data_IF_739754574109
#
_entry.id   IF_739754574109
#
_cell.length_a   1.000
_cell.length_b   1.000
_cell.length_c   1.000
_cell.angle_alpha   90.00
_cell.angle_beta   90.00
_cell.angle_gamma   90.00
#
_symmetry.space_group_name_H-M   'P 1'
#
loop_
_entity.id
_entity.type
_entity.pdbx_description
1 polymer ?
#
# COMPACT_ATOMS: atom_id res chain seq x y z
N UNK A 1 85.40 5.46 0.64
CA UNK A 1 84.09 6.14 1.17
C UNK A 1 83.75 6.76 -0.56
N UNK A 2 82.51 6.30 -0.85
CA UNK A 2 81.51 6.92 -1.88
C UNK A 2 79.91 6.88 -1.38
N UNK A 3 79.33 7.88 -1.28
CA UNK A 3 78.08 7.85 -0.52
C UNK A 3 76.87 6.93 -1.65
N UNK A 4 76.00 6.40 -1.02
CA UNK A 4 74.80 6.02 -1.46
C UNK A 4 74.11 7.23 -2.00
N UNK A 5 73.15 7.00 -3.05
CA UNK A 5 72.41 8.33 -3.26
C UNK A 5 70.97 7.01 -3.30
N UNK A 6 70.12 7.24 -2.45
CA UNK A 6 69.01 6.97 -2.60
C UNK A 6 67.75 7.77 -2.85
N UNK A 7 66.87 6.93 -3.96
CA UNK A 7 66.10 7.86 -4.97
C UNK A 7 64.80 7.88 -4.17
N UNK A 8 64.46 8.68 -3.85
CA UNK A 8 63.14 8.34 -3.12
C UNK A 8 62.14 8.32 -4.33
N UNK A 9 61.07 7.37 -4.65
CA UNK A 9 60.28 7.72 -5.68
C UNK A 9 59.11 8.51 -5.05
N UNK A 10 58.58 9.88 -5.24
CA UNK A 10 57.60 9.80 -4.98
C UNK A 10 56.31 9.34 -5.80
N UNK A 11 55.81 8.57 -5.25
CA UNK A 11 54.37 7.80 -6.22
C UNK A 11 52.88 9.22 -5.91
N UNK A 12 52.67 9.46 -7.24
CA UNK A 12 51.57 10.24 -7.26
C UNK A 12 50.38 9.70 -6.88
N UNK A 13 50.03 9.63 -5.88
CA UNK A 13 48.43 8.85 -5.55
C UNK A 13 47.45 10.20 -6.42
N UNK A 14 47.32 9.73 -7.02
CA UNK A 14 45.86 10.79 -7.76
C UNK A 14 44.35 10.03 -7.27
N UNK A 15 44.04 10.93 -6.53
CA UNK A 15 43.05 11.32 -5.72
C UNK A 15 41.96 11.09 -6.97
N UNK A 16 41.28 10.13 -7.36
CA UNK A 16 40.08 9.95 -8.56
C UNK A 16 39.06 10.70 -7.19
N UNK A 17 38.88 11.86 -7.47
CA UNK A 17 37.57 12.84 -6.76
C UNK A 17 36.76 12.41 -7.92
N UNK A 18 35.89 10.68 -7.91
CA UNK A 18 34.90 10.91 -9.19
C UNK A 18 33.44 12.37 -8.56
N UNK A 19 33.72 13.39 -9.31
CA UNK A 19 32.70 14.42 -9.05
C UNK A 19 31.24 13.87 -8.26
N UNK A 20 30.51 14.05 -7.36
CA UNK A 20 29.09 13.55 -6.78
C UNK A 20 28.45 14.61 -8.25
N UNK A 21 27.79 13.92 -8.74
CA UNK A 21 27.05 14.95 -9.37
C UNK A 21 25.93 15.13 -8.44
N UNK A 22 25.83 16.04 -8.18
CA UNK A 22 24.67 17.15 -7.34
C UNK A 22 22.85 16.88 -8.33
N UNK A 23 22.14 16.10 -7.44
CA UNK A 23 21.14 16.31 -8.27
C UNK A 23 20.64 17.67 -8.67
N UNK A 24 19.89 17.56 -10.40
CA UNK A 24 19.59 18.97 -10.46
C UNK A 24 18.75 18.88 -10.53
N UNK A 25 18.06 20.64 -9.99
CA UNK A 25 16.33 20.39 -9.58
C UNK A 25 15.88 21.17 -11.11
N UNK A 26 15.11 20.48 -11.57
CA UNK A 26 14.80 20.73 -12.84
C UNK A 26 13.38 21.48 -13.03
N UNK A 27 12.89 22.81 -13.15
CA UNK A 27 11.61 23.37 -12.80
C UNK A 27 11.02 23.11 -14.04
N UNK A 28 9.67 22.68 -13.82
CA UNK A 28 8.58 22.57 -15.40
C UNK A 28 7.81 23.90 -15.18
N UNK A 29 8.00 24.42 -16.68
CA UNK A 29 7.07 25.44 -16.76
C UNK A 29 5.67 25.86 -16.63
N UNK A 30 4.95 24.99 -15.98
CA UNK A 30 3.79 25.17 -15.15
C UNK A 30 3.24 23.64 -14.85
N UNK A 31 2.02 23.25 -14.59
CA UNK A 31 1.71 21.94 -14.06
C UNK A 31 0.94 21.68 -15.29
N UNK A 32 1.29 22.00 -16.76
CA UNK A 32 0.57 21.23 -17.40
C UNK A 32 1.38 20.35 -17.85
N UNK A 33 0.08 19.25 -18.58
CA UNK A 33 0.85 17.59 -18.78
C UNK A 33 2.63 18.00 -19.75
N UNK A 34 2.23 18.62 -20.29
CA UNK A 34 3.19 18.83 -21.46
C UNK A 34 4.47 19.80 -20.92
N UNK A 35 4.28 20.00 -20.00
CA UNK A 35 5.49 20.76 -19.35
C UNK A 35 6.67 19.77 -18.19
N UNK A 36 5.22 19.62 -17.65
CA UNK A 36 5.93 18.41 -16.64
C UNK A 36 6.39 17.28 -17.74
N UNK A 37 5.76 17.14 -18.39
CA UNK A 37 6.28 15.65 -19.10
C UNK A 37 7.79 16.02 -19.74
N UNK A 38 8.09 17.61 -20.32
CA UNK A 38 9.35 17.76 -20.63
C UNK A 38 10.08 17.91 -19.84
N UNK A 39 9.54 18.08 -18.50
CA UNK A 39 10.93 18.18 -17.65
C UNK A 39 11.13 16.94 -16.86
N UNK A 40 10.47 15.69 -17.13
CA UNK A 40 10.69 14.51 -16.78
C UNK A 40 11.87 14.09 -18.12
N UNK A 41 10.91 14.51 -19.44
CA UNK A 41 11.95 14.00 -20.20
C UNK A 41 13.58 13.97 -20.33
N UNK A 42 13.66 15.67 -20.09
CA UNK A 42 15.07 16.42 -19.74
C UNK A 42 16.09 15.69 -18.03
N UNK A 43 14.69 15.24 -17.41
CA UNK A 43 15.94 14.68 -15.76
C UNK A 43 16.44 13.29 -16.74
N UNK A 44 17.45 13.27 -15.60
CA UNK A 44 18.14 12.14 -15.47
C UNK A 44 18.05 11.18 -14.16
N UNK A 45 18.53 10.48 -13.81
CA UNK A 45 18.59 9.94 -12.46
C UNK A 45 19.13 10.52 -11.56
N UNK A 46 18.28 10.16 -10.28
CA UNK A 46 18.39 10.88 -9.01
C UNK A 46 17.86 12.46 -9.09
N UNK A 47 17.98 13.54 -10.57
CA UNK A 47 17.51 14.62 -10.43
C UNK A 47 15.80 15.22 -9.83
N UNK A 48 15.68 15.82 -9.59
CA UNK A 48 14.16 16.87 -8.91
C UNK A 48 13.82 17.23 -9.70
N UNK A 49 12.81 16.57 -10.23
CA UNK A 49 11.43 17.56 -10.76
C UNK A 49 10.44 18.42 -10.23
N UNK A 50 10.99 19.91 -9.90
CA UNK A 50 9.75 20.50 -9.26
C UNK A 50 8.39 21.15 -10.30
N UNK A 51 7.28 20.61 -10.09
CA UNK A 51 6.31 21.24 -10.67
C UNK A 51 5.69 22.16 -9.71
N UNK A 52 5.48 23.72 -10.17
CA UNK A 52 5.13 24.75 -9.64
C UNK A 52 3.52 24.18 -9.40
N UNK A 53 3.02 25.72 -8.37
CA UNK A 53 1.49 26.10 -7.94
C UNK A 53 0.72 26.19 -9.33
N UNK A 54 -0.51 25.59 -9.50
CA UNK A 54 -1.77 25.91 -10.42
C UNK A 54 -2.36 24.78 -10.35
N UNK A 55 -3.54 24.61 -10.99
CA UNK A 55 -4.64 23.96 -11.47
C UNK A 55 -4.49 23.60 -12.54
N UNK A 56 -4.38 22.53 -12.98
CA UNK A 56 -3.92 21.62 -14.73
C UNK A 56 -4.83 20.89 -15.01
N UNK A 57 -5.44 20.60 -15.99
CA UNK A 57 -6.58 19.42 -16.93
C UNK A 57 -5.24 18.55 -17.22
N UNK A 58 -5.05 17.44 -17.09
CA UNK A 58 -4.24 16.20 -18.10
C UNK A 58 -4.87 15.31 -18.57
N UNK A 59 -5.07 15.44 -19.83
CA UNK A 59 -5.84 15.04 -21.09
C UNK A 59 -5.01 13.49 -21.44
N UNK A 60 -4.01 13.95 -20.88
CA UNK A 60 -2.89 12.34 -21.11
C UNK A 60 -2.48 11.63 -19.57
N UNK A 61 -1.36 10.65 -19.78
CA UNK A 61 -0.94 10.35 -18.33
C UNK A 61 0.67 11.43 -18.58
N UNK A 62 1.00 11.49 -17.84
CA UNK A 62 2.41 11.37 -17.39
C UNK A 62 3.13 10.34 -16.71
N UNK A 63 4.05 10.55 -17.73
CA UNK A 63 4.82 9.24 -17.63
C UNK A 63 6.58 9.49 -17.50
N UNK A 64 6.83 8.48 -16.35
CA UNK A 64 8.01 8.59 -15.79
C UNK A 64 9.10 7.13 -16.20
N UNK A 65 9.45 7.03 -16.92
CA UNK A 65 10.06 5.58 -17.45
C UNK A 65 11.56 5.41 -17.15
N UNK A 66 11.98 4.38 -17.16
CA UNK A 66 13.08 3.70 -17.20
C UNK A 66 14.40 4.52 -16.41
N UNK A 67 14.01 5.56 -15.07
CA UNK A 67 14.46 6.52 -14.63
C UNK A 67 14.23 6.73 -13.04
N UNK A 68 14.51 6.67 -11.91
CA UNK A 68 14.54 7.21 -10.87
C UNK A 68 14.50 8.57 -10.35
N UNK A 69 13.53 9.47 -10.26
CA UNK A 69 13.80 10.54 -9.65
C UNK A 69 13.18 11.09 -8.76
N UNK A 70 12.38 12.37 -8.02
CA UNK A 70 12.43 13.34 -6.95
C UNK A 70 11.02 14.03 -8.04
N UNK A 71 9.87 13.19 -7.92
CA UNK A 71 8.42 14.57 -8.32
C UNK A 71 8.12 15.28 -7.31
N UNK A 72 8.18 16.67 -7.62
CA UNK A 72 7.56 17.16 -6.06
C UNK A 72 6.69 18.21 -6.94
N UNK A 73 5.39 18.60 -6.42
CA UNK A 73 4.63 19.61 -6.66
C UNK A 73 4.97 20.77 -5.43
N UNK A 74 4.14 22.02 -5.55
CA UNK A 74 4.25 22.93 -5.05
C UNK A 74 3.82 22.79 -3.29
N UNK A 75 2.93 21.95 -3.17
CA UNK A 75 2.14 21.37 -2.35
C UNK A 75 0.68 20.61 -2.58
N UNK A 76 -0.06 20.02 -2.00
CA UNK A 76 -1.18 19.25 -1.65
C UNK A 76 -2.21 20.00 -1.50
N UNK A 77 -2.62 21.20 -0.13
CA UNK A 77 -3.41 21.97 -0.68
C UNK A 77 -3.78 23.23 -1.49
N UNK A 78 -4.58 24.19 -0.86
CA UNK A 78 -5.60 25.23 -1.61
C UNK A 78 -4.07 26.09 -2.25
N UNK A 79 -3.72 26.50 -3.24
CA UNK A 79 -3.17 26.93 -4.04
C UNK A 79 -1.65 26.45 -4.63
N UNK A 80 -1.98 25.03 -3.84
CA UNK A 80 -0.69 24.21 -4.79
C UNK A 80 -0.58 24.01 -5.90
N UNK A 81 -0.09 22.46 -6.02
CA UNK A 81 -0.16 21.78 -7.54
C UNK A 81 -1.32 20.87 -7.52
N UNK A 82 -2.24 21.43 -8.30
CA UNK A 82 -3.65 20.41 -8.29
C UNK A 82 -3.55 20.25 -9.71
N UNK A 83 -3.97 18.84 -9.84
CA UNK A 83 -4.15 17.95 -11.52
C UNK A 83 -5.34 17.41 -11.50
N UNK A 84 -6.18 17.97 -12.27
CA UNK A 84 -7.35 17.34 -12.61
C UNK A 84 -7.24 16.13 -13.54
N UNK A 85 -7.83 15.17 -13.63
CA UNK A 85 -8.21 14.21 -14.35
C UNK A 85 -8.70 14.73 -15.68
N UNK A 86 -8.76 15.11 -16.79
CA UNK A 86 -9.35 14.87 -18.43
C UNK A 86 -9.16 14.10 -19.46
N UNK A 87 -9.99 14.12 -20.12
CA UNK A 87 -9.81 12.67 -21.58
C UNK A 87 -10.67 11.57 -20.80
N UNK A 88 -9.84 10.15 -21.25
CA UNK A 88 -10.42 8.74 -21.14
C UNK A 88 -9.27 7.65 -21.26
N UNK A 89 -9.34 6.84 -20.94
CA UNK A 89 -8.53 5.56 -20.75
C UNK A 89 -7.07 6.34 -20.83
N UNK A 90 -6.84 6.71 -19.22
CA UNK A 90 -5.60 6.63 -19.13
C UNK A 90 -5.53 7.10 -17.72
N UNK A 91 -4.30 6.49 -16.99
CA UNK A 91 -3.82 7.80 -15.66
C UNK A 91 -3.52 8.65 -15.25
N UNK A 92 -3.62 9.26 -14.15
CA UNK A 92 -2.67 10.25 -14.27
C UNK A 92 -1.06 10.92 -14.55
N UNK A 93 -0.65 9.59 -13.14
CA UNK A 93 0.83 9.22 -13.72
C UNK A 93 1.42 7.63 -13.93
N UNK A 94 1.78 7.14 -14.80
CA UNK A 94 2.67 5.86 -14.94
C UNK A 94 4.25 6.15 -14.80
N UNK A 95 4.53 5.50 -13.41
CA UNK A 95 5.97 5.15 -13.22
C UNK A 95 6.45 3.84 -13.37
N UNK A 96 7.38 3.72 -14.29
CA UNK A 96 7.85 2.33 -14.43
C UNK A 96 9.57 2.90 -14.32
N UNK A 97 9.89 2.15 -13.41
CA UNK A 97 11.41 1.92 -13.10
C UNK A 97 12.24 1.38 -13.35
N UNK A 98 11.92 0.69 -14.69
CA UNK A 98 12.64 -0.12 -15.07
C UNK A 98 13.52 -1.59 -14.83
N UNK A 99 14.68 -1.03 -15.12
CA UNK A 99 15.93 -1.99 -14.13
C UNK A 99 16.41 -1.04 -13.32
N UNK A 100 16.44 0.49 -13.30
CA UNK A 100 16.28 1.23 -11.94
C UNK A 100 16.40 0.84 -10.11
N UNK A 101 17.23 1.76 -9.59
CA UNK A 101 16.88 0.73 -8.49
C UNK A 101 17.32 1.51 -7.33
N UNK A 102 16.96 3.36 -7.93
CA UNK A 102 17.10 4.38 -7.39
C UNK A 102 16.10 5.15 -6.57
N UNK A 103 16.18 5.75 -5.95
CA UNK A 103 15.26 6.54 -5.20
C UNK A 103 14.00 7.33 -6.05
N UNK A 104 12.86 6.84 -6.43
CA UNK A 104 11.78 7.31 -6.65
C UNK A 104 10.51 7.97 -5.53
N UNK A 105 10.53 9.21 -5.72
CA UNK A 105 9.69 10.07 -4.86
C UNK A 105 8.45 10.55 -5.35
N UNK A 106 7.23 10.58 -4.75
CA UNK A 106 6.21 11.43 -5.46
C UNK A 106 5.33 12.50 -4.19
N UNK A 107 5.53 13.44 -4.36
CA UNK A 107 5.31 14.51 -2.96
C UNK A 107 4.80 15.67 -3.43
N UNK A 108 3.89 16.22 -2.80
CA UNK A 108 3.07 17.46 -2.59
C UNK A 108 2.47 18.07 -3.66
N UNK A 109 1.20 17.18 -4.49
CA UNK A 109 0.85 17.29 -5.21
C UNK A 109 -1.11 17.04 -4.68
N UNK A 110 -1.96 17.36 -5.26
CA UNK A 110 -3.41 17.10 -5.24
C UNK A 110 -3.90 16.80 -6.67
N UNK A 111 -4.21 15.00 -6.72
CA UNK A 111 -4.59 14.34 -8.03
C UNK A 111 -6.16 14.68 -7.59
N UNK A 112 -7.09 15.07 -8.73
CA UNK A 112 -8.21 15.03 -8.52
C UNK A 112 -9.02 14.24 -9.36
N UNK A 113 -10.33 13.75 -9.61
CA UNK A 113 -10.92 12.96 -10.83
C UNK A 113 -10.38 11.27 -11.10
N UNK A 114 -11.09 10.91 -11.64
CA UNK A 114 -10.53 9.26 -12.52
C UNK A 114 -11.31 9.37 -13.98
N UNK A 115 -11.57 8.30 -14.67
CA UNK A 115 -12.22 8.80 -16.25
C UNK A 115 -13.76 8.05 -15.53
N UNK A 116 -14.55 8.65 -16.40
CA UNK A 116 -15.77 8.03 -16.50
C UNK A 116 -16.28 6.77 -16.77
N UNK A 117 -15.36 5.67 -17.41
CA UNK A 117 -15.16 4.38 -17.55
C UNK A 117 -14.37 4.05 -16.21
N UNK A 118 -14.86 3.11 -14.91
CA UNK A 118 -14.69 2.90 -13.49
C UNK A 118 -13.81 2.51 -13.95
N UNK A 119 -12.88 1.36 -14.64
CA UNK A 119 -11.72 0.58 -14.75
C UNK A 119 -10.16 1.10 -15.28
N UNK A 120 -10.30 2.28 -15.45
CA UNK A 120 -9.34 3.16 -16.75
C UNK A 120 -8.80 4.19 -15.88
N UNK A 121 -9.11 4.79 -15.12
CA UNK A 121 -8.96 5.90 -13.72
C UNK A 121 -8.08 6.48 -13.18
N UNK A 122 -7.19 5.11 -13.13
CA UNK A 122 -6.01 5.17 -11.51
C UNK A 122 -5.26 6.33 -11.54
N UNK A 123 -5.38 6.76 -10.21
CA UNK A 123 -4.39 7.94 -10.62
C UNK A 123 -2.79 7.73 -10.70
N UNK A 124 -2.40 6.96 -10.15
CA UNK A 124 -0.87 6.13 -10.19
C UNK A 124 -0.63 4.67 -10.31
N UNK A 125 0.14 4.80 -11.24
CA UNK A 125 0.58 3.27 -11.80
C UNK A 125 2.09 2.73 -11.18
N UNK A 126 2.26 2.07 -10.60
CA UNK A 126 3.82 1.47 -10.10
C UNK A 126 4.05 0.47 -10.70
N UNK A 127 5.40 0.66 -11.48
CA UNK A 127 6.05 -0.63 -12.05
C UNK A 127 7.69 -0.43 -11.67
N UNK A 128 7.86 -1.66 -12.32
CA UNK A 128 9.89 -1.49 -11.46
C UNK A 128 10.27 -2.81 -11.15
N UNK A 129 11.46 -3.24 -11.24
CA UNK A 129 12.57 -4.60 -10.70
C UNK A 129 11.82 -4.91 -9.38
N UNK A 130 11.92 -6.26 -9.66
CA UNK A 130 11.75 -7.50 -8.69
C UNK A 130 12.25 -6.62 -7.21
N UNK A 131 12.27 -6.16 -6.23
CA UNK A 131 13.21 -6.27 -4.76
C UNK A 131 13.51 -4.47 -5.08
N UNK A 132 12.90 -4.07 -5.75
CA UNK A 132 13.65 -2.71 -5.51
C UNK A 132 12.59 -1.97 -4.62
N UNK A 133 13.73 -1.53 -3.43
CA UNK A 133 12.93 -0.75 -2.44
C UNK A 133 13.01 0.73 -1.95
N UNK A 134 13.07 1.65 -3.06
CA UNK A 134 13.73 2.97 -3.13
C UNK A 134 12.09 3.85 -3.68
N UNK A 135 10.81 3.39 -3.32
CA UNK A 135 9.79 4.03 -3.89
C UNK A 135 9.07 4.58 -2.85
N UNK A 136 9.50 6.24 -2.19
CA UNK A 136 8.10 6.73 -1.40
C UNK A 136 6.86 7.61 -2.50
N UNK A 137 5.35 7.46 -1.74
CA UNK A 137 4.63 8.39 -1.69
C UNK A 137 4.11 9.16 -0.73
N UNK A 138 4.04 10.68 -1.07
CA UNK A 138 3.73 10.84 0.48
C UNK A 138 3.22 12.36 0.40
N UNK A 139 2.78 12.81 1.36
CA UNK A 139 2.36 14.38 1.14
C UNK A 139 1.56 14.82 0.18
N UNK A 140 0.83 13.90 -0.43
CA UNK A 140 -0.34 14.01 -1.53
C UNK A 140 -1.68 14.29 -0.80
N UNK A 141 -2.92 14.45 -1.89
CA UNK A 141 -3.97 14.63 -1.57
C UNK A 141 -4.65 13.88 -2.99
N UNK A 142 -5.91 12.70 -3.01
CA UNK A 142 -5.96 11.68 -4.04
C UNK A 142 -7.93 12.30 -3.55
N UNK A 143 -8.05 12.28 -4.83
CA UNK A 143 -9.70 12.96 -4.15
C UNK A 143 -10.33 12.86 -5.32
N UNK A 144 -11.74 11.66 -5.38
CA UNK A 144 -12.29 11.20 -6.31
C UNK A 144 -12.09 10.55 -7.64
N UNK A 145 -10.50 9.59 -7.13
CA UNK A 145 -9.96 9.05 -8.04
C UNK A 145 -10.83 7.51 -8.54
N UNK A 146 -10.33 7.58 -10.19
CA UNK A 146 -11.85 5.76 -9.94
C UNK A 146 -11.37 4.68 -10.51
N UNK A 147 -11.47 3.52 -10.77
CA UNK A 147 -11.52 2.87 -9.58
C UNK A 147 -11.01 3.00 -8.33
N UNK A 148 -9.08 2.45 -8.67
CA UNK A 148 -8.48 2.41 -7.62
C UNK A 148 -7.43 3.80 -7.76
N UNK A 149 -7.05 4.70 -6.61
CA UNK A 149 -6.33 5.36 -6.67
C UNK A 149 -4.66 5.13 -7.28
N UNK A 150 -4.32 4.33 -6.26
CA UNK A 150 -3.10 3.50 -6.60
C UNK A 150 -3.06 2.12 -6.80
N UNK A 151 -2.45 2.04 -8.20
CA UNK A 151 -1.79 0.13 -8.58
C UNK A 151 -0.81 0.17 -8.83
N UNK A 152 -0.35 -1.31 -8.47
CA UNK A 152 1.09 -1.12 -8.73
C UNK A 152 1.45 -2.84 -8.45
N UNK A 153 2.65 -2.81 -8.03
CA UNK A 153 3.08 -4.32 -7.64
C UNK A 153 3.79 -4.67 -6.25
N UNK A 154 3.55 -5.66 -5.29
CA UNK A 154 4.22 -5.64 -4.09
C UNK A 154 5.25 -5.96 -3.91
N UNK A 155 5.84 -6.77 -5.44
CA UNK A 155 7.50 -6.84 -5.20
C UNK A 155 8.43 -6.21 -5.25
N UNK A 156 7.67 -4.99 -5.39
CA UNK A 156 8.42 -3.60 -5.19
C UNK A 156 8.42 -3.01 -3.77
N UNK A 157 9.22 -2.83 -2.93
CA UNK A 157 9.30 -2.67 -1.16
C UNK A 157 9.42 -1.08 -1.42
N UNK A 158 8.42 0.05 -1.15
CA UNK A 158 7.84 1.31 -0.64
C UNK A 158 7.68 1.40 0.05
N UNK A 159 7.21 3.14 0.38
CA UNK A 159 6.59 3.50 1.82
C UNK A 159 5.52 4.07 0.97
N UNK A 160 3.92 4.71 1.29
CA UNK A 160 3.18 5.35 0.82
C UNK A 160 2.56 5.83 2.32
N UNK A 161 3.03 7.22 2.47
CA UNK A 161 2.96 7.91 3.82
C UNK A 161 1.90 8.88 3.75
N UNK A 162 1.64 9.81 4.95
CA UNK A 162 1.02 10.72 5.14
C UNK A 162 0.24 11.42 3.84
N UNK A 163 -0.51 10.59 2.97
CA UNK A 163 -1.25 10.89 1.60
C UNK A 163 -2.26 10.96 3.25
N UNK A 164 -3.34 12.01 2.25
CA UNK A 164 -5.17 11.58 1.96
C UNK A 164 -5.65 11.62 0.69
N UNK A 165 -6.50 10.17 1.05
CA UNK A 165 -7.48 9.86 0.27
C UNK A 165 -8.83 9.97 0.15
N UNK A 166 -9.59 10.81 -0.21
CA UNK A 166 -10.84 10.95 0.24
C UNK A 166 -11.82 11.00 -1.23
N UNK A 167 -13.51 10.84 -0.78
CA UNK A 167 -14.23 11.40 -1.57
C UNK A 167 -14.80 9.64 -2.44
N UNK A 168 -15.48 9.97 -3.19
CA UNK A 168 -16.22 8.64 -3.57
C UNK A 168 -14.97 7.88 -4.81
N UNK A 169 -14.24 7.42 -4.23
CA UNK A 169 -13.20 6.79 -4.40
C UNK A 169 -12.93 5.49 -4.10
N UNK A 170 -11.75 4.41 -4.60
CA UNK A 170 -11.02 3.40 -3.27
C UNK A 170 -9.55 3.51 -3.12
N UNK A 171 -8.99 3.48 -2.53
CA UNK A 171 -7.55 3.19 -2.03
C UNK A 171 -6.47 2.63 -3.36
N UNK A 172 -5.59 1.74 -2.51
CA UNK A 172 -4.73 0.96 -2.58
C UNK A 172 -4.79 -0.16 -3.48
N UNK A 173 -4.74 -0.99 -4.54
CA UNK A 173 -4.72 -1.97 -5.14
C UNK A 173 -3.34 -2.67 -4.97
N UNK A 174 -2.66 -3.87 -4.80
CA UNK A 174 -1.37 -4.27 -5.37
C UNK A 174 -1.67 -5.89 -5.55
N UNK A 175 -0.43 -6.29 -6.61
CA UNK A 175 0.04 -7.44 -7.14
C UNK A 175 1.08 -7.79 -6.76
N UNK A 176 1.36 -9.11 -6.15
CA UNK A 176 2.50 -9.66 -6.23
C UNK A 176 3.21 -10.91 -7.34
N UNK A 177 3.93 -11.41 -7.43
CA UNK A 177 4.50 -12.15 -8.42
C UNK A 177 3.59 -13.24 -8.88
N UNK A 178 2.83 -14.09 -7.88
CA UNK A 178 2.09 -14.59 -8.04
C UNK A 178 2.49 -16.43 -7.67
N UNK A 179 2.35 -17.50 -7.80
CA UNK A 179 2.95 -18.47 -6.85
C UNK A 179 4.41 -18.26 -6.12
N UNK A 180 5.40 -17.10 -6.91
CA UNK A 180 6.34 -17.42 -6.85
C UNK A 180 6.30 -16.73 -4.98
N UNK A 181 5.50 -15.77 -4.85
CA UNK A 181 5.11 -15.34 -3.40
C UNK A 181 4.28 -16.41 -2.59
N UNK A 182 3.90 -17.38 -2.62
CA UNK A 182 3.34 -18.48 -1.52
C UNK A 182 4.32 -19.49 -1.53
N UNK A 183 5.22 -19.50 -2.60
CA UNK A 183 6.28 -20.57 -3.01
C UNK A 183 7.49 -19.85 -1.77
N UNK A 184 7.77 -18.30 -1.82
CA UNK A 184 8.43 -17.97 -0.98
C UNK A 184 8.61 -18.03 0.36
N UNK A 185 9.71 -18.47 1.19
CA UNK A 185 9.16 -18.60 3.08
C UNK A 185 8.99 -16.98 3.03
N UNK A 186 8.42 -16.85 4.08
CA UNK A 186 7.19 -15.94 4.81
C UNK A 186 7.92 -15.52 5.84
N UNK A 187 9.22 -14.24 6.21
CA UNK A 187 9.13 -13.77 7.58
C UNK A 187 8.79 -12.95 7.83
N UNK A 188 7.89 -12.68 8.54
CA UNK A 188 7.21 -10.92 9.13
C UNK A 188 8.16 -10.34 10.05
N UNK A 189 7.64 -8.79 9.69
CA UNK A 189 8.67 -8.15 10.65
C UNK A 189 9.79 -7.64 9.66
N UNK A 190 9.83 -7.64 8.44
CA UNK A 190 11.18 -7.48 7.41
C UNK A 190 10.80 -6.32 6.56
N UNK A 191 11.33 -6.32 5.89
CA UNK A 191 11.69 -4.91 4.39
C UNK A 191 11.30 -6.04 3.80
N UNK A 192 10.27 -6.87 3.52
CA UNK A 192 10.19 -7.86 2.42
C UNK A 192 8.30 -7.70 2.13
N UNK A 193 8.04 -6.42 2.61
CA UNK A 193 6.74 -5.89 1.92
C UNK A 193 6.90 -4.57 1.83
N UNK A 194 5.70 -4.30 0.84
CA UNK A 194 5.51 -2.97 0.74
C UNK A 194 4.80 -2.16 2.26
N UNK A 195 5.30 -1.10 2.66
CA UNK A 195 4.68 -0.40 3.74
C UNK A 195 3.64 0.78 3.29
N UNK A 196 2.30 0.55 4.25
CA UNK A 196 1.62 1.95 3.96
C UNK A 196 1.51 2.66 5.32
N UNK A 197 1.37 3.45 5.62
CA UNK A 197 1.85 4.26 6.99
C UNK A 197 1.49 5.18 7.02
N UNK A 198 0.71 5.89 8.04
CA UNK A 198 -0.23 7.17 8.61
C UNK A 198 -0.81 8.01 7.12
N UNK A 199 -1.42 7.07 6.96
CA UNK A 199 -2.38 7.84 5.92
C UNK A 199 -3.93 8.39 6.26
N UNK A 200 -4.33 9.12 5.74
CA UNK A 200 -6.12 8.98 6.28
C UNK A 200 -6.96 8.53 5.04
N UNK A 201 -7.65 7.71 5.29
CA UNK A 201 -8.65 7.23 4.32
C UNK A 201 -10.08 7.66 4.42
N UNK A 202 -10.49 9.18 3.90
CA UNK A 202 -11.52 9.21 3.91
C UNK A 202 -12.62 9.66 3.19
N UNK A 203 -13.61 8.32 3.05
CA UNK A 203 -14.62 8.28 2.37
C UNK A 203 -15.98 8.93 2.74
N UNK A 204 -16.54 9.83 1.34
CA UNK A 204 -18.00 10.29 1.76
C UNK A 204 -18.82 9.73 2.08
N UNK A 205 -18.63 8.28 2.25
CA UNK A 205 -19.64 7.10 2.71
C UNK A 205 -20.64 6.59 1.59
N UNK A 206 -19.82 7.21 0.26
CA UNK A 206 -21.42 7.02 -1.07
C UNK A 206 -21.27 5.64 -0.98
N UNK A 207 -20.50 4.44 -0.97
CA UNK A 207 -20.57 3.12 -0.65
C UNK A 207 -21.76 2.39 0.73
N UNK A 208 -21.72 2.88 1.40
CA UNK A 208 -23.53 3.04 2.21
C UNK A 208 -22.65 1.65 3.29
N UNK A 209 -23.17 0.67 3.31
CA UNK A 209 -22.80 -0.80 4.43
C UNK A 209 -21.75 -1.17 3.83
N UNK A 210 -21.62 -1.63 2.59
CA UNK A 210 -19.94 -2.17 2.83
C UNK A 210 -19.08 -1.73 3.02
N UNK A 211 -19.33 0.05 2.78
CA UNK A 211 -17.83 0.92 3.07
C UNK A 211 -17.22 0.67 1.59
N UNK A 212 -16.02 1.71 1.35
CA UNK A 212 -15.02 1.50 0.32
C UNK A 212 -13.88 0.95 0.64
N UNK A 213 -13.04 0.06 -0.10
CA UNK A 213 -12.16 -0.20 0.10
C UNK A 213 -10.54 0.57 0.29
N UNK A 214 -10.13 0.92 0.92
CA UNK A 214 -8.53 1.35 1.19
C UNK A 214 -7.26 0.27 0.80
N UNK A 215 -7.66 -0.86 1.02
CA UNK A 215 -6.54 -1.78 0.30
C UNK A 215 -7.44 -2.88 -0.30
N UNK A 216 -6.70 -3.26 -1.31
CA UNK A 216 -7.29 -4.77 -1.46
C UNK A 216 -5.60 -6.29 -2.30
N UNK A 217 -5.49 -6.80 -2.38
CA UNK A 217 -4.22 -7.74 -2.61
C UNK A 217 -4.46 -8.60 -3.77
N UNK A 218 -3.67 -8.82 -4.53
CA UNK A 218 -4.05 -10.26 -5.65
C UNK A 218 -2.62 -11.07 -6.07
N UNK A 219 -2.20 -12.05 -7.10
CA UNK A 219 -1.51 -12.50 -7.00
C UNK A 219 -0.44 -12.53 -6.04
N UNK A 220 -0.84 -13.00 -4.54
CA UNK A 220 0.80 -12.97 -3.50
C UNK A 220 1.21 -11.81 -3.15
N UNK A 221 0.00 -10.99 -3.40
CA UNK A 221 0.85 -9.35 -2.34
C UNK A 221 0.94 -9.59 -0.90
N UNK A 222 1.89 -8.93 -1.12
CA UNK A 222 2.16 -8.26 0.47
C UNK A 222 2.41 -7.22 1.12
N UNK A 223 1.99 -6.89 2.12
CA UNK A 223 1.92 -5.47 2.68
C UNK A 223 1.97 -5.29 4.04
N UNK A 224 2.64 -4.00 4.82
CA UNK A 224 2.17 -3.55 6.55
C UNK A 224 1.32 -2.27 6.11
N UNK A 225 0.47 -2.85 6.83
CA UNK A 225 -0.58 -1.67 6.70
C UNK A 225 -0.53 -1.11 8.13
N UNK A 226 0.11 0.02 8.54
CA UNK A 226 0.07 0.38 10.00
C UNK A 226 -0.19 1.87 10.44
N UNK A 227 -0.51 2.40 11.61
CA UNK A 227 -1.01 3.89 12.00
C UNK A 227 -1.98 4.67 11.02
N UNK A 228 -2.58 3.64 10.33
CA UNK A 228 -3.70 4.42 9.38
C UNK A 228 -4.80 4.96 9.98
N UNK A 229 -5.60 6.06 9.39
CA UNK A 229 -6.90 6.26 9.96
C UNK A 229 -7.60 5.90 8.60
N UNK A 230 -9.01 5.55 8.89
CA UNK A 230 -9.88 4.85 8.04
C UNK A 230 -11.91 5.23 8.37
N UNK A 231 -12.17 6.43 8.13
CA UNK A 231 -13.58 6.38 7.70
C UNK A 231 -14.11 6.54 6.75
N UNK A 232 -15.15 5.50 7.10
CA UNK A 232 -16.20 4.71 6.57
C UNK A 232 -15.80 3.87 5.14
N UNK A 233 -14.50 3.32 5.54
CA UNK A 233 -14.04 2.29 4.53
C UNK A 233 -13.77 0.46 5.23
N UNK A 234 -13.25 0.46 4.57
CA UNK A 234 -12.46 -1.14 4.84
C UNK A 234 -11.50 -1.95 4.40
N UNK A 235 -10.89 -2.88 4.84
CA UNK A 235 -9.42 -3.28 4.64
C UNK A 235 -9.80 -4.64 3.64
N UNK A 236 -9.21 -5.16 2.94
CA UNK A 236 -9.72 -6.33 2.28
C UNK A 236 -8.51 -7.17 1.47
N UNK A 237 -8.44 -8.77 1.45
CA UNK A 237 -8.32 -9.34 0.38
C UNK A 237 -8.66 -10.09 -0.48
N UNK A 238 -8.26 -10.26 -1.64
CA UNK A 238 -8.98 -11.14 -2.33
C UNK A 238 -8.95 -12.58 -2.68
N UNK A 239 -9.66 -13.66 -2.99
CA UNK A 239 -8.83 -15.01 -2.86
C UNK A 239 -9.15 -15.56 -4.50
N UNK A 240 -8.84 -16.58 -4.53
CA UNK A 240 -8.52 -17.23 -5.73
C UNK A 240 -10.02 -17.77 -6.66
N UNK A 241 -10.69 -17.82 -5.86
CA UNK A 241 -12.22 -18.24 -6.23
C UNK A 241 -13.03 -17.33 -6.80
N UNK A 242 -12.97 -15.92 -6.04
CA UNK A 242 -13.59 -14.56 -6.88
C UNK A 242 -13.13 -13.91 -7.88
N UNK A 243 -11.46 -14.21 -8.25
CA UNK A 243 -10.80 -13.38 -9.01
C UNK A 243 -10.58 -14.32 -10.39
N UNK A 244 -9.98 -15.59 -10.12
CA UNK A 244 -9.71 -16.61 -10.35
C UNK A 244 -7.60 -16.04 -10.70
N UNK A 245 -7.37 -15.08 -10.00
CA UNK A 245 -6.08 -14.70 -9.66
C UNK A 245 -5.79 -15.47 -8.23
N UNK A 246 -3.91 -15.82 -8.48
CA UNK A 246 -3.17 -16.00 -7.20
C UNK A 246 -3.79 -15.54 -5.95
N UNK A 247 -4.01 -15.54 -4.90
CA UNK A 247 -4.63 -14.90 -3.55
C UNK A 247 -3.67 -14.19 -3.38
N UNK A 248 -4.03 -12.93 -2.47
CA UNK A 248 -3.06 -12.28 -0.90
C UNK A 248 -2.34 -12.92 -0.49
N UNK A 249 -0.99 -12.68 -0.72
CA UNK A 249 -0.11 -13.65 0.37
C UNK A 249 -0.12 -13.89 1.60
N UNK A 250 0.74 -12.06 2.50
CA UNK A 250 0.43 -11.86 3.64
C UNK A 250 0.79 -10.45 4.26
N UNK A 251 0.31 -10.19 4.85
CA UNK A 251 -0.04 -9.00 5.55
C UNK A 251 0.13 -8.60 6.90
N UNK A 252 0.77 -7.54 7.13
CA UNK A 252 0.71 -7.13 8.83
C UNK A 252 -0.16 -5.72 9.46
N UNK A 253 -1.20 -6.12 9.97
CA UNK A 253 -2.00 -5.17 9.61
C UNK A 253 -2.10 -4.26 11.45
N UNK A 254 -1.76 -3.37 11.75
CA UNK A 254 -1.68 -2.88 13.27
C UNK A 254 -1.70 -1.60 13.55
N UNK A 255 -2.45 -0.91 14.66
CA UNK A 255 -2.22 -0.03 15.02
C UNK A 255 -3.45 1.03 14.12
N UNK A 256 -4.05 0.43 13.43
CA UNK A 256 -4.96 1.46 12.75
C UNK A 256 -6.07 1.94 13.34
N UNK A 257 -6.87 2.90 12.89
CA UNK A 257 -7.84 3.53 13.12
C UNK A 257 -9.34 3.17 12.94
N UNK A 258 -10.43 2.68 12.32
CA UNK A 258 -11.39 2.84 11.84
C UNK A 258 -12.43 3.33 12.82
N UNK A 259 -12.88 3.87 11.72
CA UNK A 259 -13.71 4.86 12.39
C UNK A 259 -15.37 5.08 11.19
N UNK A 260 -16.47 5.10 12.06
CA UNK A 260 -17.93 5.42 11.59
C UNK A 260 -18.58 5.99 12.32
N UNK A 261 -19.69 6.65 11.55
CA UNK A 261 -21.08 6.87 12.32
C UNK A 261 -22.50 6.18 11.98
N UNK A 262 -22.07 5.80 10.71
CA UNK A 262 -22.88 4.49 9.84
C UNK A 262 -22.93 3.19 10.05
N UNK A 263 -23.92 2.11 9.73
CA UNK A 263 -23.78 1.06 10.05
C UNK A 263 -23.06 0.48 9.19
N UNK A 264 -21.43 -0.49 9.27
CA UNK A 264 -20.89 -0.74 8.11
C UNK A 264 -20.62 -2.08 8.80
N UNK A 265 -20.64 -3.20 7.88
CA UNK A 265 -20.93 -4.62 7.40
C UNK A 265 -19.63 -5.24 8.18
N UNK A 266 -18.25 -4.84 6.98
CA UNK A 266 -16.96 -5.15 7.89
C UNK A 266 -16.26 -3.94 8.01
N UNK A 267 -14.97 -3.82 8.63
CA UNK A 267 -13.58 -3.28 8.97
C UNK A 267 -12.78 -3.45 8.56
N UNK A 268 -12.84 -4.90 8.81
CA UNK A 268 -11.71 -6.02 7.76
C UNK A 268 -12.45 -7.06 7.14
N UNK A 269 -12.31 -7.03 5.35
CA UNK A 269 -12.97 -8.37 5.04
C UNK A 269 -11.37 -9.67 4.41
N UNK A 270 -11.32 -10.40 5.61
CA UNK A 270 -10.55 -11.49 4.84
C UNK A 270 -10.62 -12.47 4.54
N UNK A 271 -10.33 -12.74 2.83
CA UNK A 271 -10.47 -13.98 2.50
C UNK A 271 -9.14 -15.09 1.97
N UNK A 272 -7.88 -14.77 2.12
CA UNK A 272 -6.94 -15.28 2.00
C UNK A 272 -5.95 -14.84 2.81
N UNK A 273 -4.84 -15.54 2.32
CA UNK A 273 -3.60 -15.19 2.98
C UNK A 273 -3.31 -15.37 4.59
N UNK A 274 -2.63 -14.81 5.65
CA UNK A 274 -1.75 -15.18 6.58
C UNK A 274 -1.25 -13.79 7.09
N UNK A 275 -0.51 -13.92 8.09
CA UNK A 275 0.19 -12.74 9.00
C UNK A 275 -0.18 -12.51 10.66
N UNK A 276 0.06 -11.25 10.62
CA UNK A 276 -0.89 -10.81 11.99
C UNK A 276 -1.77 -9.64 12.10
N UNK A 277 -2.48 -9.24 12.64
CA UNK A 277 -3.92 -7.99 13.10
C UNK A 277 -3.93 -8.08 14.29
N UNK A 278 -3.29 -6.72 14.45
CA UNK A 278 -2.89 -6.59 16.13
C UNK A 278 -3.39 -5.00 16.04
N UNK A 279 -3.85 -4.63 17.47
CA UNK A 279 -3.60 -3.01 17.78
C UNK A 279 -4.70 -2.17 16.86
N UNK A 280 -5.01 -3.12 16.64
CA UNK A 280 -6.59 -2.31 15.78
C UNK A 280 -7.80 -1.42 16.66
N UNK A 281 -8.12 -0.45 16.21
CA UNK A 281 -9.02 0.23 17.08
C UNK A 281 -10.52 0.90 15.81
N UNK A 282 -11.64 0.03 16.52
CA UNK A 282 -12.93 0.28 15.62
C UNK A 282 -13.57 0.93 16.37
N UNK A 283 -14.23 2.08 16.05
CA UNK A 283 -14.79 2.91 16.37
C UNK A 283 -16.12 3.15 15.90
N UNK A 284 -17.27 3.23 15.97
CA UNK A 284 -18.46 3.59 15.77
C UNK A 284 -19.54 4.69 16.63
N UNK A 285 -20.68 4.91 16.54
CA UNK A 285 -21.70 5.56 17.74
C UNK A 285 -22.28 4.53 18.46
N UNK A 286 -21.97 3.30 18.82
CA UNK A 286 -22.15 2.01 19.96
C UNK A 286 -23.67 2.01 19.89
N UNK A 287 -24.24 2.18 18.67
CA UNK A 287 -25.65 1.62 18.37
C UNK A 287 -25.43 0.52 16.48
N UNK A 288 -26.58 -0.19 16.85
CA UNK A 288 -26.30 -1.25 15.14
C UNK A 288 -26.31 -0.85 14.40
N UNK A 289 -27.20 0.68 14.31
CA UNK A 289 -27.72 1.70 13.21
C UNK A 289 -25.91 2.42 12.60
N UNK A 290 -25.00 2.24 13.70
CA UNK A 290 -23.99 3.39 13.86
C UNK A 290 -22.70 2.57 14.23
N UNK A 291 -22.33 1.37 14.16
CA UNK A 291 -21.57 0.43 14.76
C UNK A 291 -21.01 -0.49 13.58
N UNK A 292 -19.53 -0.81 13.49
CA UNK A 292 -19.08 -2.23 12.78
C UNK A 292 -19.92 -3.31 13.28
N UNK A 293 -20.60 -3.81 12.10
CA UNK A 293 -21.13 -5.41 12.66
C UNK A 293 -20.14 -6.35 12.95
N UNK A 294 -19.28 -6.42 12.00
CA UNK A 294 -17.94 -7.30 12.15
C UNK A 294 -17.10 -6.66 12.39
N UNK A 295 -16.04 -6.38 13.03
CA UNK A 295 -15.07 -5.66 13.04
C UNK A 295 -14.08 -6.19 12.21
N UNK A 296 -13.66 -7.40 11.95
CA UNK A 296 -12.56 -8.61 11.58
C UNK A 296 -13.32 -9.72 11.09
N UNK A 297 -13.39 -9.79 10.07
CA UNK A 297 -14.93 -10.33 9.02
C UNK A 297 -13.43 -11.99 8.36
N UNK A 298 -13.74 -13.01 8.36
CA UNK A 298 -13.46 -13.63 7.61
C UNK A 298 -14.18 -14.38 6.52
N UNK A 299 -13.87 -14.74 5.22
CA UNK A 299 -14.65 -15.34 4.54
C UNK A 299 -13.41 -16.58 3.72
N UNK A 300 -13.99 -17.44 3.08
CA UNK A 300 -13.79 -18.47 2.34
C UNK A 300 -14.49 -18.80 0.93
N UNK A 301 -14.49 -18.21 -0.41
CA UNK A 301 -15.42 -18.16 -1.77
C UNK A 301 -14.70 -19.73 -1.92
N UNK A 302 -13.77 -20.67 -1.48
CA UNK A 302 -13.55 -21.61 -2.64
C UNK A 302 -14.40 -22.66 -1.57
N UNK A 303 -14.89 -22.52 -0.65
CA UNK A 303 -15.79 -23.23 0.68
C UNK A 303 -17.56 -23.31 0.15
N UNK A 304 -17.64 -22.61 -0.86
CA UNK A 304 -19.22 -21.84 -1.08
C UNK A 304 -19.47 -21.48 -2.43
N UNK A 305 -18.63 -20.91 -2.98
CA UNK A 305 -19.02 -19.41 -4.05
C UNK A 305 -18.17 -19.47 -4.83
N UNK A 306 -17.35 -20.37 -5.28
CA UNK A 306 -16.46 -20.37 -6.17
C UNK A 306 -16.79 -19.99 -7.80
N UNK A 307 -16.49 -18.86 -8.29
CA UNK A 307 -17.09 -18.35 -9.55
C UNK A 307 -16.36 -19.40 -10.43
N UNK A 308 -14.67 -19.59 -10.62
CA UNK A 308 -14.59 -20.13 -11.57
C UNK A 308 -13.84 -21.78 -11.35
N UNK A 309 -13.93 -21.65 -10.39
CA UNK A 309 -13.02 -23.07 -9.97
C UNK A 309 -14.14 -24.26 -9.16
N UNK A 310 -13.76 -25.59 -8.79
CA UNK A 310 -14.14 -26.31 -7.84
C UNK A 310 -14.18 -26.09 -6.25
N UNK A 311 -15.19 -26.17 -5.61
CA UNK A 311 -15.24 -26.26 -4.20
C UNK A 311 -14.47 -26.79 -3.96
N UNK A 312 -13.76 -26.17 -2.57
CA UNK A 312 -12.41 -26.96 -1.84
C UNK A 312 -13.30 -27.86 -0.68
N UNK A 313 -14.01 -29.01 -1.40
CA UNK A 313 -14.99 -29.96 -0.55
C UNK A 313 -14.54 -31.61 -0.31
N UNK A 314 -13.57 -31.48 -0.97
CA UNK A 314 -12.52 -33.29 -0.90
C UNK A 314 -12.81 -33.49 -2.34
N UNK A 315 -13.30 -33.33 -3.42
CA UNK A 315 -13.54 -33.77 -4.66
C UNK A 315 -12.01 -32.89 -5.57
N UNK A 316 -11.79 -31.60 -5.36
CA UNK A 316 -10.45 -30.87 -6.11
C UNK A 316 -9.37 -32.21 -5.73
N UNK A 317 -8.37 -31.99 -6.91
CA UNK A 317 -7.76 -32.76 -7.01
C UNK A 317 -6.53 -31.47 -6.12
N UNK A 318 -6.64 -30.03 -6.28
CA UNK A 318 -6.03 -29.20 -5.17
C UNK A 318 -6.02 -29.37 -3.72
N UNK A 319 -6.85 -29.72 -3.64
CA UNK A 319 -7.61 -29.97 -2.19
C UNK A 319 -6.65 -31.53 -1.32
N UNK A 320 -5.69 -30.52 -0.30
CA UNK A 320 -4.85 -31.61 1.13
C UNK A 320 -5.56 -33.07 0.94
N UNK A 321 -6.97 -32.87 1.41
CA UNK A 321 -7.66 -33.84 1.58
C UNK A 321 -7.32 -34.70 2.91
N UNK A 322 -7.18 -34.24 4.13
CA UNK A 322 -7.05 -34.19 5.23
C UNK A 322 -8.16 -35.61 5.26
N UNK A 323 -8.01 -36.36 6.25
CA UNK A 323 -9.34 -37.19 6.84
C UNK A 323 -9.97 -36.72 7.84
N UNK A 324 -11.37 -36.97 7.74
CA UNK A 324 -12.37 -36.25 8.87
C UNK A 324 -12.66 -34.56 8.28
N UNK A 325 -11.99 -33.97 7.76
CA UNK A 325 -12.41 -33.01 7.19
C UNK A 325 -13.23 -32.85 5.40
N UNK A 326 -13.50 -31.62 5.07
CA UNK A 326 -14.31 -31.63 3.67
C UNK A 326 -13.22 -30.43 2.54
N UNK A 327 -12.18 -31.11 2.31
CA UNK A 327 -11.10 -30.53 1.39
C UNK A 327 -10.14 -29.45 2.17
N UNK A 328 -9.91 -29.86 3.83
CA UNK A 328 -8.49 -28.88 3.85
C UNK A 328 -7.16 -29.59 4.06
N UNK A 329 -6.12 -28.57 3.40
CA UNK A 329 -6.00 -27.13 3.14
C UNK A 329 -6.99 -27.09 1.25
N UNK A 330 -7.55 -25.34 1.23
CA UNK A 330 -7.53 -24.72 0.13
C UNK A 330 -6.74 -24.70 -0.45
N UNK A 331 -6.22 -24.24 -1.78
CA UNK A 331 -5.44 -23.54 -2.29
C UNK A 331 -5.83 -22.17 -2.22
N UNK A 332 -4.39 -21.82 -1.47
CA UNK A 332 -4.27 -19.86 -0.79
C UNK A 332 -5.49 -19.43 0.46
N UNK A 333 -6.22 -20.21 0.84
CA UNK A 333 -6.63 -20.28 2.01
C UNK A 333 -6.24 -19.65 3.41
N UNK A 334 -7.38 -18.77 4.30
CA UNK A 334 -6.41 -17.93 5.07
C UNK A 334 -5.53 -18.95 5.97
N UNK A 335 -4.46 -18.61 6.74
CA UNK A 335 -3.66 -19.13 7.44
C UNK A 335 -2.87 -20.55 7.12
N UNK A 336 -2.62 -20.33 5.70
CA UNK A 336 -1.61 -21.23 4.87
C UNK A 336 -0.53 -20.34 4.57
N UNK A 337 0.37 -21.45 3.53
CA UNK A 337 1.58 -20.98 3.15
C UNK A 337 2.09 -21.85 1.64
N UNK A 338 2.65 -22.22 0.68
CA UNK A 338 2.96 -22.54 -0.60
C UNK A 338 1.70 -23.09 -0.60
N UNK A 339 1.99 -24.02 -1.88
CA UNK A 339 0.96 -24.81 -2.31
C UNK A 339 0.90 -26.25 -2.96
N UNK A 340 -0.07 -26.85 -3.37
CA UNK A 340 -0.61 -28.02 -3.48
C UNK A 340 0.37 -28.82 -2.96
N UNK A 341 0.92 -29.85 -2.88
CA UNK A 341 1.45 -31.15 -1.69
C UNK A 341 2.37 -30.20 -0.58
N UNK A 342 3.41 -29.38 -1.01
CA UNK A 342 4.13 -28.56 0.15
C UNK A 342 3.60 -27.37 0.60
N UNK A 343 1.77 -27.17 0.55
CA UNK A 343 1.54 -26.33 1.49
C UNK A 343 1.45 -26.64 2.99
N UNK A 344 1.23 -25.63 3.94
CA UNK A 344 1.76 -25.74 5.44
C UNK A 344 0.82 -24.93 5.44
N UNK A 345 0.49 -25.10 7.22
CA UNK A 345 -0.25 -24.23 8.26
C UNK A 345 1.03 -23.02 8.51
N UNK A 346 0.07 -22.33 8.39
CA UNK A 346 0.89 -20.82 8.95
C UNK A 346 -0.98 -19.55 9.22
N UNK A 347 -0.65 -20.15 10.98
CA UNK A 347 -2.21 -19.16 11.30
C UNK A 347 -2.26 -18.11 10.98
N UNK A 348 -2.93 -17.33 11.18
CA UNK A 348 -3.20 -16.02 11.41
C UNK A 348 -3.51 -15.49 12.37
N UNK A 349 -2.64 -14.71 13.19
CA UNK A 349 -2.80 -14.50 14.59
C UNK A 349 -3.41 -12.92 14.69
N UNK A 350 -4.34 -12.87 15.44
CA UNK A 350 -4.86 -11.55 16.19
C UNK A 350 -4.80 -11.42 17.64
N UNK A 351 -4.49 -9.78 18.03
CA UNK A 351 -4.50 -9.53 19.32
C UNK A 351 -4.37 -7.95 19.53
N UNK A 352 -4.99 -7.73 20.78
CA UNK A 352 -5.31 -6.45 21.24
C UNK A 352 -5.97 -5.31 19.97
N UNK A 353 -7.30 -5.88 19.18
CA UNK A 353 -7.78 -5.47 18.25
C UNK A 353 -9.27 -5.04 19.11
N UNK A 354 -9.76 -3.55 19.14
CA UNK A 354 -10.65 -3.00 19.63
C UNK A 354 -11.86 -2.93 18.99
N UNK A 355 -13.33 -3.19 19.39
CA UNK A 355 -14.29 -2.33 19.00
C UNK A 355 -14.78 -1.84 20.22
N UNK A 356 -14.98 -0.43 20.10
CA UNK A 356 -15.21 0.57 21.00
C UNK A 356 -15.08 0.18 22.33
N UNK A 357 -13.85 0.05 22.69
CA UNK A 357 -12.67 -0.38 23.55
C UNK A 357 -13.35 -2.34 24.68
N UNK A 358 -13.96 -3.22 23.56
CA UNK A 358 -14.16 -4.23 23.72
C UNK A 358 -13.24 -4.82 22.93
N UNK A 359 -12.49 -5.72 23.41
CA UNK A 359 -11.29 -6.68 22.87
C UNK A 359 -12.84 -7.86 22.08
N UNK A 360 -11.98 -7.61 20.38
CA UNK A 360 -12.33 -8.45 19.35
C UNK A 360 -11.58 -8.70 18.65
N UNK A 361 -11.73 -9.98 18.69
CA UNK A 361 -11.26 -11.48 17.17
C UNK A 361 -11.89 -11.12 15.82
N UNK A 362 -11.16 -11.74 14.95
CA UNK A 362 -11.92 -12.39 13.57
C UNK A 362 -12.61 -13.47 13.94
N UNK A 363 -13.94 -12.91 13.14
CA UNK A 363 -15.25 -13.69 13.24
C UNK A 363 -14.86 -14.72 11.65
N UNK A 364 -15.79 -15.71 11.72
CA UNK A 364 -15.68 -16.23 10.53
C UNK A 364 -17.20 -15.78 9.35
N UNK A 365 -17.33 -15.62 8.38
CA UNK A 365 -18.31 -15.21 7.84
C UNK A 365 -19.16 -15.89 7.18
N UNK A 366 -18.57 -15.92 6.58
CA UNK A 366 -19.28 -17.22 5.62
C UNK A 366 -17.80 -18.50 4.98
N UNK A 367 -18.28 -19.59 4.71
CA UNK A 367 -17.43 -20.32 4.42
C UNK A 367 -16.53 -21.09 5.23
N UNK A 368 -17.35 -20.88 6.24
CA UNK A 368 -16.64 -21.71 7.49
C UNK A 368 -16.93 -22.60 7.98
N UNK A 369 -17.96 -23.84 6.71
CA UNK A 369 -17.86 -24.61 6.93
C UNK A 369 -18.59 -25.47 5.30
N UNK A 370 -18.08 -26.57 5.05
CA UNK A 370 -18.52 -27.35 3.99
C UNK A 370 -18.80 -28.74 4.28
N UNK A 371 -20.26 -29.25 3.46
CA UNK A 371 -20.88 -29.84 3.73
C UNK A 371 -21.08 -30.10 5.29
N UNK A 372 -21.33 -29.78 5.79
CA UNK A 372 -22.04 -30.00 7.48
C UNK A 372 -20.17 -30.10 8.52
N UNK A 373 -19.76 -30.10 7.77
CA UNK A 373 -17.82 -30.16 8.33
C UNK A 373 -17.24 -28.56 8.77
N UNK A 374 -16.47 -28.28 9.86
CA UNK A 374 -16.25 -27.12 9.71
C UNK A 374 -14.79 -26.69 8.60
N UNK A 375 -14.22 -25.92 7.94
CA UNK A 375 -13.29 -26.06 6.80
C UNK A 375 -12.55 -24.59 7.06
N UNK A 376 -13.05 -23.40 7.80
CA UNK A 376 -11.84 -22.69 8.29
C UNK A 376 -12.00 -22.51 10.29
N UNK A 377 -10.92 -22.76 10.94
CA UNK A 377 -11.19 -23.37 12.12
C UNK A 377 -10.16 -22.13 13.37
N UNK A 378 -10.94 -21.56 13.95
CA UNK A 378 -9.86 -20.61 14.70
C UNK A 378 -9.16 -22.02 15.82
N UNK A 379 -8.51 -21.25 16.18
CA UNK A 379 -7.28 -22.82 16.52
C UNK A 379 -5.94 -23.02 15.47
N UNK A 380 -6.68 -23.13 14.38
CA UNK A 380 -5.82 -23.23 13.53
C UNK A 380 -5.56 -22.55 12.23
N UNK A 381 -6.57 -22.35 11.46
CA UNK A 381 -6.11 -21.60 10.53
C UNK A 381 -6.35 -19.82 10.97
N UNK A 382 -6.74 -19.74 11.79
CA UNK A 382 -6.54 -18.08 12.88
C UNK A 382 -6.62 -18.83 13.83
N UNK A 383 -6.04 -17.41 14.97
CA UNK A 383 -5.53 -17.49 16.21
C UNK A 383 -6.19 -16.08 17.08
N UNK A 384 -7.42 -15.88 17.41
CA UNK A 384 -7.69 -14.84 17.69
C UNK A 384 -7.08 -15.14 19.44
N UNK A 385 -5.72 -14.59 19.80
CA UNK A 385 -4.47 -14.30 20.74
C UNK A 385 -5.22 -13.46 21.94
N UNK A 386 -6.37 -13.07 21.73
CA UNK A 386 -6.28 -12.32 23.25
C UNK A 386 -5.88 -10.49 23.51
N UNK A 387 -5.06 -10.61 24.18
CA UNK A 387 -3.91 -9.44 24.40
C UNK A 387 -2.69 -9.79 24.51
N UNK A 388 -2.02 -11.28 23.54
CA UNK A 388 -1.29 -11.87 23.88
C UNK A 388 -0.66 -11.86 22.45
N UNK A 389 0.49 -11.31 22.15
CA UNK A 389 1.36 -11.18 21.08
C UNK A 389 1.38 -12.82 20.12
N UNK A 390 1.55 -12.47 18.93
CA UNK A 390 1.95 -14.01 18.18
C UNK A 390 3.24 -14.20 18.44
N UNK A 391 3.87 -15.53 19.32
CA UNK A 391 4.88 -15.64 19.54
C UNK A 391 6.20 -15.61 18.85
N UNK A 392 7.51 -14.76 19.15
CA UNK A 392 8.30 -14.80 18.06
C UNK A 392 8.25 -13.60 16.98
N UNK A 393 6.88 -13.17 17.18
CA UNK A 393 6.77 -11.69 16.41
C UNK A 393 7.92 -10.38 17.13
N UNK A 394 8.16 -9.86 15.67
CA UNK A 394 8.93 -8.96 16.00
C UNK A 394 8.50 -7.66 14.80
N UNK A 395 7.46 -6.77 15.46
CA UNK A 395 7.02 -5.48 14.00
C UNK A 395 8.37 -5.11 13.65
N UNK A 396 8.68 -4.64 12.40
CA UNK A 396 9.52 -3.79 11.24
C UNK A 396 9.44 -2.60 12.07
N UNK A 397 11.09 -1.69 12.08
CA UNK A 397 11.00 -0.51 12.67
C UNK A 397 10.04 0.61 12.23
N UNK A 398 9.79 1.27 13.15
CA UNK A 398 8.60 2.43 12.37
C UNK A 398 9.13 3.68 12.87
N UNK A 399 9.20 5.16 12.11
CA UNK A 399 8.93 5.03 10.52
C UNK A 399 9.59 3.99 10.38
N UNK A 400 9.44 3.53 9.16
CA UNK A 400 10.17 3.09 7.95
C UNK A 400 11.63 3.53 7.73
N UNK A 401 12.62 3.30 7.91
CA UNK A 401 13.60 3.86 7.69
C UNK A 401 13.92 4.61 6.54
N UNK A 402 13.09 4.21 5.07
CA UNK A 402 13.12 5.35 3.84
C UNK A 402 13.09 6.47 3.83
N UNK A 403 12.20 6.73 4.92
CA UNK A 403 11.42 8.49 5.56
C UNK A 403 12.73 9.06 6.52
N UNK A 404 14.05 8.33 6.49
CA UNK A 404 14.67 9.23 7.54
C UNK A 404 15.29 9.83 7.01
N UNK A 405 15.90 9.70 5.74
CA UNK A 405 16.45 10.55 4.65
C UNK A 405 15.71 11.81 3.98
N UNK A 406 14.58 12.98 5.08
CA UNK A 406 13.92 13.76 4.69
C UNK A 406 12.58 13.70 3.50
N UNK A 407 11.84 14.12 3.50
CA UNK A 407 10.96 14.91 2.56
C UNK A 407 11.99 16.24 1.83
N UNK A 408 12.32 16.13 0.28
CA UNK A 408 13.07 17.09 0.10
C UNK A 408 12.62 18.17 0.29
N UNK A 409 13.45 19.20 1.06
CA UNK A 409 13.09 20.46 1.47
C UNK A 409 12.57 21.59 0.54
N UNK A 410 10.84 21.29 0.35
CA UNK A 410 10.77 22.64 -0.42
C UNK A 410 11.39 24.22 0.01
N UNK A 411 11.60 24.57 1.19
CA UNK A 411 12.53 25.41 1.07
C UNK A 411 13.77 25.95 0.83
N UNK A 412 14.67 24.91 0.60
CA UNK A 412 15.62 25.07 -0.23
C UNK A 412 15.15 24.89 -1.74
N UNK A 413 14.40 24.61 -2.29
CA UNK A 413 13.68 24.86 -3.98
C UNK A 413 13.67 26.30 -4.19
N UNK A 414 12.48 27.18 -2.83
CA UNK A 414 12.54 28.25 -2.88
C UNK A 414 13.69 29.76 -3.08
N UNK A 415 14.57 29.15 -3.28
CA UNK A 415 15.36 30.00 -2.66
C UNK A 415 15.78 31.12 -4.15
N UNK A 416 14.71 31.02 -5.21
CA UNK A 416 14.93 31.91 -6.21
C UNK A 416 13.50 32.75 -6.17
N UNK A 417 13.05 33.91 -5.87
CA UNK A 417 12.46 34.77 -5.40
C UNK A 417 11.02 34.74 -6.24
N UNK A 418 10.00 34.59 -5.68
CA UNK A 418 8.48 34.94 -5.82
C UNK A 418 8.12 34.67 -5.03
N UNK A 419 7.59 35.17 -3.59
CA UNK A 419 6.93 35.01 -2.11
C UNK A 419 5.62 34.02 -2.70
N UNK A 420 5.46 32.91 -1.62
CA UNK A 420 4.53 32.38 -0.95
C UNK A 420 4.66 32.33 0.55
N UNK A 421 3.57 32.88 1.06
CA UNK A 421 3.54 32.77 2.58
C UNK A 421 2.81 31.10 2.87
N UNK A 422 3.42 30.51 3.91
CA UNK A 422 3.67 29.44 4.66
C UNK A 422 2.27 29.61 5.40
N UNK A 423 1.18 28.80 4.47
CA UNK A 423 -0.06 28.68 5.29
C UNK A 423 0.01 27.68 6.32
N UNK A 424 0.54 27.64 7.38
CA UNK A 424 0.35 26.63 8.66
C UNK A 424 -0.93 27.04 8.71
N UNK A 425 -1.94 26.47 9.23
CA UNK A 425 -2.48 26.21 10.44
C UNK A 425 -3.81 25.40 9.98
N UNK A 426 -3.90 23.97 9.79
CA UNK A 426 -4.87 23.16 9.84
C UNK A 426 -5.14 22.97 11.38
N UNK A 427 -6.17 22.85 12.12
CA UNK A 427 -6.61 21.83 13.71
C UNK A 427 -6.56 20.42 13.36
N UNK A 428 -5.40 19.74 13.90
CA UNK A 428 -6.01 18.27 14.27
C UNK A 428 -7.21 18.02 14.73
N UNK A 429 -8.28 17.48 14.32
CA UNK A 429 -9.71 17.23 14.93
C UNK A 429 -9.59 16.60 16.13
N UNK A 430 -8.79 15.65 16.65
CA UNK A 430 -8.14 14.58 17.26
C UNK A 430 -7.63 14.90 19.30
N UNK A 431 -7.48 16.55 19.36
CA UNK A 431 -6.57 17.13 20.15
C UNK A 431 -8.16 18.14 20.47
N UNK A 432 -8.92 18.27 21.92
CA UNK A 432 -9.67 18.90 21.98
C UNK A 432 -9.18 19.94 23.68
N UNK A 433 -7.52 19.93 22.98
CA UNK A 433 -7.05 21.15 24.25
C UNK A 433 -5.51 22.17 24.26
N UNK A 434 -5.59 21.97 22.56
CA UNK A 434 -4.40 23.47 21.99
C UNK A 434 -4.80 23.67 20.78
#
# INVERSE_FOLDING_TARGET
MRPLKFFASISLIALCTTPVSSANIIQAASCSQADVQSAINFAQDGDTVFVPAGECIWNSEVIIQNKTIILIGAGSGDGGTKIIYGGTNHGLLEVDAGNKTGRMEITGFWFYGGDTDYWSGTAINFGGPKNWKNLLVHHNVFENNKQWTISGYSGISGVIYQNTFKGSAHGLIFYGDGTDDWESPLVLGTSDFFFIEENIFDWDDWYGVTGAACMDLYRGGRVVFRNNTINYGFWETHDLARSGLVSANAYEIYNNTFWTNTTKWKGMDISAGTGVVWGNNFIGGGTWETDWTIPIGAIDYKSFDPRSLSLCDGNDPADQNVSGEAGWRCQYQIGTQSEGATAYSYPLYLWNNYSNNTLVGMVCTNGCEVNGKPHLLEGRDFINNGTTPKPGYTQFTYPHPLRQNGPTDISEISLLPQKFELFQNYPNPFNPST
#
